data_IF_596135321091
#
_entry.id   IF_596135321091
#
_cell.length_a   1.000
_cell.length_b   1.000
_cell.length_c   1.000
_cell.angle_alpha   90.00
_cell.angle_beta   90.00
_cell.angle_gamma   90.00
#
_symmetry.space_group_name_H-M   'P 1'
#
loop_
_entity.id
_entity.type
_entity.pdbx_description
1 polymer ?
#
# COMPACT_ATOMS: atom_id res chain seq x y z
N UNK A 1 0.73 13.56 -8.93
CA UNK A 1 1.74 12.86 -8.26
C UNK A 1 1.69 11.06 -9.41
N UNK A 2 3.35 11.08 -9.86
CA UNK A 2 2.91 10.19 -10.47
C UNK A 2 3.07 8.76 -10.02
N UNK A 3 2.44 7.66 -10.99
CA UNK A 3 2.30 6.10 -10.40
C UNK A 3 3.60 5.19 -9.95
N UNK A 4 4.94 6.00 -10.52
CA UNK A 4 5.97 5.19 -10.19
C UNK A 4 6.22 6.39 -9.23
N UNK A 5 6.12 7.39 -8.14
CA UNK A 5 6.19 8.02 -7.41
C UNK A 5 5.60 7.54 -5.84
N UNK A 6 4.38 6.81 -6.11
CA UNK A 6 3.32 6.25 -5.25
C UNK A 6 4.00 4.72 -5.23
N UNK A 7 4.37 4.30 -6.14
CA UNK A 7 5.04 2.74 -6.30
C UNK A 7 6.22 2.69 -5.00
N UNK A 8 7.46 3.60 -5.50
CA UNK A 8 8.76 3.90 -4.93
C UNK A 8 8.06 4.16 -3.13
N UNK A 9 7.28 4.77 -3.03
CA UNK A 9 6.93 4.80 -1.42
C UNK A 9 5.67 4.08 -0.93
N UNK A 10 5.70 3.43 -1.86
CA UNK A 10 4.82 2.33 -1.08
C UNK A 10 5.35 1.11 -0.88
N UNK A 11 6.93 0.91 -1.90
CA UNK A 11 7.51 0.02 -1.69
C UNK A 11 8.75 0.12 -0.34
N UNK A 12 8.69 1.37 -0.29
CA UNK A 12 9.91 1.44 0.83
C UNK A 12 9.29 1.21 2.18
N UNK A 13 7.92 1.83 1.93
CA UNK A 13 7.04 1.58 3.18
C UNK A 13 7.00 -0.08 3.71
N UNK A 14 6.54 -0.55 2.68
CA UNK A 14 6.75 -2.47 3.37
C UNK A 14 8.02 -2.75 3.64
N UNK A 15 9.16 -2.09 2.93
CA UNK A 15 10.60 -2.56 3.48
C UNK A 15 10.50 -2.02 4.49
N UNK A 16 10.19 -0.76 5.45
CA UNK A 16 10.17 -0.41 6.66
C UNK A 16 9.35 -1.76 7.59
N UNK A 17 8.23 -1.51 7.21
CA UNK A 17 7.37 -2.47 8.13
C UNK A 17 7.68 -3.95 8.37
N UNK A 18 8.36 -4.65 7.19
CA UNK A 18 8.92 -5.82 7.19
C UNK A 18 10.48 -5.69 8.05
N UNK A 19 11.49 -4.81 8.01
CA UNK A 19 11.91 -4.87 9.20
C UNK A 19 12.42 -4.41 10.47
N UNK A 20 10.84 -3.25 10.30
CA UNK A 20 10.96 -3.81 12.08
C UNK A 20 10.10 -4.50 12.75
N UNK A 21 9.49 -5.20 11.73
CA UNK A 21 8.56 -6.03 11.97
C UNK A 21 9.42 -7.56 12.33
N UNK A 22 10.91 -7.83 12.04
CA UNK A 22 12.02 -9.10 11.82
C UNK A 22 11.37 -9.73 11.13
N UNK A 23 10.96 -9.31 9.96
CA UNK A 23 10.97 -10.50 8.71
C UNK A 23 12.21 -10.11 7.73
N UNK A 24 12.54 -10.86 7.12
CA UNK A 24 13.55 -10.69 6.11
C UNK A 24 13.20 -9.94 4.70
N UNK A 25 14.20 -9.15 4.39
CA UNK A 25 14.30 -8.69 3.26
C UNK A 25 13.96 -9.19 2.18
N UNK A 26 12.52 -9.53 1.75
CA UNK A 26 12.11 -10.31 0.51
C UNK A 26 12.07 -8.73 -0.55
N UNK A 27 12.27 -9.41 -1.68
CA UNK A 27 12.20 -8.68 -3.01
C UNK A 27 11.03 -8.17 -3.11
N UNK A 28 10.57 -7.25 -2.70
CA UNK A 28 9.18 -6.38 -3.11
C UNK A 28 9.04 -5.91 -4.27
N UNK A 29 8.31 -6.11 -5.13
CA UNK A 29 8.05 -5.21 -6.48
C UNK A 29 6.49 -5.01 -6.82
N UNK A 30 6.52 -4.43 -7.70
CA UNK A 30 4.87 -4.17 -8.43
C UNK A 30 3.72 -5.38 -7.98
N UNK A 31 4.24 -6.54 -9.06
CA UNK A 31 3.22 -7.83 -8.91
C UNK A 31 3.06 -8.48 -7.31
N UNK A 32 4.10 -7.96 -6.39
CA UNK A 32 3.90 -8.34 -5.08
C UNK A 32 2.55 -8.21 -4.48
N UNK A 33 1.87 -9.32 -3.40
CA UNK A 33 0.66 -9.03 -3.06
C UNK A 33 0.98 -8.88 -1.51
N UNK A 34 0.35 -7.41 -1.35
CA UNK A 34 1.05 -7.52 0.26
C UNK A 34 0.18 -8.72 1.24
N UNK A 35 -0.98 -8.87 1.43
CA UNK A 35 -1.84 -9.98 2.00
C UNK A 35 -1.65 -11.23 1.68
N UNK A 36 -0.51 -11.36 0.60
CA UNK A 36 -0.20 -12.99 0.18
C UNK A 36 0.74 -13.47 0.73
N UNK A 37 1.55 -11.93 -0.16
CA UNK A 37 3.30 -12.36 -0.14
C UNK A 37 4.16 -12.42 0.98
N UNK A 38 3.81 -11.13 1.88
CA UNK A 38 4.59 -10.54 2.78
C UNK A 38 4.39 -11.41 4.20
N UNK A 39 5.42 -11.48 4.47
CA UNK A 39 5.21 -12.44 5.63
C UNK A 39 4.93 -11.53 6.81
N UNK A 40 3.93 -12.43 7.70
CA UNK A 40 3.33 -11.80 8.93
C UNK A 40 1.96 -10.38 8.78
N UNK A 41 2.01 -9.80 7.41
CA UNK A 41 1.28 -9.10 6.91
C UNK A 41 -0.07 -9.47 6.96
N UNK A 42 -1.02 -8.51 7.78
CA UNK A 42 -2.68 -8.40 8.23
C UNK A 42 -2.98 -7.07 8.48
N UNK A 43 -4.27 -7.32 9.24
CA UNK A 43 -4.80 -6.06 8.77
C UNK A 43 -4.82 -5.16 9.74
N UNK A 44 -3.63 -5.02 10.51
CA UNK A 44 -3.27 -4.05 11.46
C UNK A 44 -2.18 -3.29 10.61
N UNK A 45 -1.14 -3.74 10.21
CA UNK A 45 -0.36 -3.72 8.95
C UNK A 45 -0.69 -2.56 7.97
N UNK A 46 -1.78 -2.99 7.26
CA UNK A 46 -2.73 -2.81 6.34
C UNK A 46 -3.07 -1.15 6.49
N UNK A 47 -3.58 -0.75 7.92
CA UNK A 47 -3.64 0.42 8.70
C UNK A 47 -2.65 1.29 8.22
N UNK A 48 -1.50 0.55 9.13
CA UNK A 48 -0.07 1.41 9.26
C UNK A 48 0.20 1.82 8.34
N UNK A 49 0.21 0.90 6.92
CA UNK A 49 0.61 1.06 5.84
C UNK A 49 0.63 2.16 5.03
N UNK A 50 -1.10 1.88 5.08
CA UNK A 50 -1.61 3.33 4.53
C UNK A 50 -1.76 4.67 5.04
N UNK A 51 -1.51 5.13 6.72
CA UNK A 51 -1.52 5.56 7.37
C UNK A 51 0.24 6.40 6.76
N UNK A 52 1.20 5.34 6.91
CA UNK A 52 2.65 5.86 6.62
C UNK A 52 2.48 6.30 5.18
N UNK A 53 2.07 5.62 4.35
CA UNK A 53 1.92 6.03 2.52
C UNK A 53 1.66 7.68 2.66
N UNK A 54 0.45 7.61 3.52
CA UNK A 54 -0.71 8.89 3.26
C UNK A 54 0.57 10.04 3.67
N UNK A 55 1.23 9.98 4.93
CA UNK A 55 2.23 10.67 5.82
C UNK A 55 3.46 10.93 4.69
N UNK A 56 4.11 10.27 3.94
CA UNK A 56 4.92 9.98 2.81
C UNK A 56 4.78 10.74 1.53
N UNK A 57 3.65 10.64 1.31
CA UNK A 57 3.22 11.44 0.00
C UNK A 57 2.29 12.93 0.29
N UNK A 58 2.32 13.51 1.15
CA UNK A 58 1.42 14.65 1.84
C UNK A 58 -0.05 14.61 1.11
N UNK A 59 -0.87 13.59 1.34
CA UNK A 59 -1.92 13.28 0.75
C UNK A 59 -2.76 12.44 1.82
N UNK A 60 -4.38 12.91 1.63
CA UNK A 60 -5.26 12.19 2.28
C UNK A 60 -5.52 11.23 1.76
N UNK A 61 -5.49 9.33 2.41
CA UNK A 61 -6.47 8.53 2.07
C UNK A 61 -7.42 8.10 3.24
N UNK A 62 -8.48 8.11 2.59
CA UNK A 62 -10.01 8.07 3.68
C UNK A 62 -9.93 6.60 4.37
N UNK A 63 -9.67 6.49 5.43
CA UNK A 63 -9.90 5.40 6.24
C UNK A 63 -10.70 4.54 6.42
N UNK A 64 -11.65 4.82 5.31
CA UNK A 64 -12.41 3.46 4.65
C UNK A 64 -12.35 2.70 3.55
N UNK A 65 -11.47 3.55 3.20
CA UNK A 65 -10.49 3.04 1.73
C UNK A 65 -9.42 1.80 1.98
N UNK A 66 -9.74 0.23 1.98
CA UNK A 66 -8.65 -0.70 1.79
C UNK A 66 -8.02 -0.55 0.37
N UNK A 67 -6.82 0.41 0.01
CA UNK A 67 -6.05 0.29 -1.13
C UNK A 67 -5.32 -0.99 -1.65
N UNK A 68 -5.62 -1.72 -0.89
CA UNK A 68 -4.88 -3.42 -1.07
C UNK A 68 -6.03 -4.50 -1.22
N UNK A 69 -7.39 -3.88 -1.22
CA UNK A 69 -8.79 -4.90 -1.85
C UNK A 69 -9.44 -4.02 -3.00
N UNK A 70 -9.74 -5.12 -3.82
CA UNK A 70 -10.71 -5.12 -5.24
C UNK A 70 -11.72 -4.61 -4.40
N UNK A 71 -12.58 -3.40 -5.53
CA UNK A 71 -13.77 -2.61 -5.31
C UNK A 71 -15.13 -3.48 -4.60
N UNK A 72 -15.08 -4.45 -5.02
CA UNK A 72 -15.91 -5.51 -4.49
C UNK A 72 -15.99 -6.67 -3.63
N UNK A 73 -14.32 -5.91 -2.82
CA UNK A 73 -14.01 -6.95 -1.85
C UNK A 73 -13.56 -8.77 -2.08
N UNK A 74 -13.30 -8.90 -3.00
CA UNK A 74 -12.94 -10.11 -3.14
C UNK A 74 -11.79 -11.01 -3.30
N UNK A 75 -10.73 -9.70 -3.90
CA UNK A 75 -9.48 -9.98 -4.18
C UNK A 75 -8.27 -9.34 -3.57
N UNK A 76 -7.52 -9.19 -3.41
CA UNK A 76 -6.44 -8.83 -2.58
C UNK A 76 -5.83 -8.18 -4.17
N UNK A 77 -5.20 -6.90 -3.79
CA UNK A 77 -4.35 -6.28 -4.82
C UNK A 77 -2.65 -6.11 -5.20
N UNK A 78 -2.51 -6.34 -6.22
CA UNK A 78 -1.17 -6.18 -6.06
C UNK A 78 -0.20 -4.75 -5.75
N UNK A 79 1.17 -4.05 -5.40
CA UNK A 79 1.61 -3.28 -5.68
C UNK A 79 0.86 -2.27 -6.52
N UNK A 80 1.42 -2.90 -7.62
CA UNK A 80 0.90 -1.97 -8.84
C UNK A 80 -0.39 -1.49 -8.77
N UNK A 81 -1.97 -2.66 -8.65
CA UNK A 81 -2.96 -2.29 -9.06
C UNK A 81 -3.58 -1.51 -7.58
N UNK A 82 -2.89 -1.89 -6.36
CA UNK A 82 -3.03 -0.67 -5.11
C UNK A 82 -2.39 1.14 -5.84
N UNK A 83 -1.45 0.83 -6.39
CA UNK A 83 -0.81 2.01 -6.86
C UNK A 83 -1.79 2.62 -7.53
N UNK A 84 -2.74 2.14 -8.35
CA UNK A 84 -4.10 2.56 -9.16
C UNK A 84 -4.70 2.82 -8.63
N UNK A 85 -5.33 2.37 -7.45
CA UNK A 85 -6.56 2.68 -6.51
C UNK A 85 -6.18 4.18 -5.63
N UNK A 86 -4.98 4.10 -5.30
CA UNK A 86 -4.00 5.54 -4.38
C UNK A 86 -4.12 6.59 -5.65
N UNK A 87 -3.69 6.77 -6.71
CA UNK A 87 -3.60 8.00 -7.84
C UNK A 87 -5.66 8.03 -8.08
N UNK A 88 -5.96 6.76 -8.08
CA UNK A 88 -7.49 7.63 -8.42
C UNK A 88 -8.24 8.28 -7.37
N UNK A 89 -7.49 7.95 -6.33
CA UNK A 89 -8.17 8.82 -4.78
C UNK A 89 -7.69 9.92 -4.54
N UNK A 90 -6.30 10.15 -5.07
CA UNK A 90 -5.64 11.40 -4.50
C UNK A 90 -6.45 12.33 -6.51
N UNK A 91 -5.84 11.55 -7.51
CA UNK A 91 -6.93 12.38 -8.55
C UNK A 91 -8.40 12.72 -8.13
N UNK A 92 -9.38 12.35 -7.50
CA UNK A 92 -10.83 12.70 -7.60
C UNK A 92 -11.26 13.75 -6.51
N UNK A 93 -10.01 14.05 -5.51
CA UNK A 93 -9.97 15.09 -4.67
C UNK A 93 -10.95 14.97 -3.13
N UNK A 94 -11.18 14.15 -3.11
CA UNK A 94 -11.98 13.55 -1.78
C UNK A 94 -10.55 13.56 -0.64
N UNK A 95 -10.18 14.79 -0.41
CA UNK A 95 -10.10 15.57 0.71
C UNK A 95 -11.04 16.37 1.62
#
# INVERSE_FOLDING_TARGET
MSPEDVEVKLIEVFQEIQSDSGYQATQITGTTCPMTDLEGFDSLLCIEAIGMLADRLDVEIPNNNNIFLSKDGKRWLTIEESVAVVCEIVNRGET
#
